data_IF_390759940430
#
_entry.id   IF_390759940430
#
_cell.length_a   1.000
_cell.length_b   1.000
_cell.length_c   1.000
_cell.angle_alpha   90.00
_cell.angle_beta   90.00
_cell.angle_gamma   90.00
#
_symmetry.space_group_name_H-M   'P 1'
#
loop_
_entity.id
_entity.type
_entity.pdbx_description
1 polymer ?
#
# COMPACT_ATOMS: atom_id res chain seq x y z
N UNK A 1 -31.28 16.52 10.18
CA UNK A 1 -30.02 16.37 9.19
C UNK A 1 -28.64 17.10 9.72
N UNK A 2 -27.69 16.33 9.63
CA UNK A 2 -26.38 16.57 10.58
C UNK A 2 -26.38 17.66 9.62
N UNK A 3 -25.49 18.73 10.35
CA UNK A 3 -24.44 19.89 9.08
C UNK A 3 -23.25 18.92 8.93
N UNK A 4 -23.29 19.25 7.48
CA UNK A 4 -22.32 18.40 6.77
C UNK A 4 -21.16 19.58 6.59
N UNK A 5 -21.40 20.20 6.99
CA UNK A 5 -19.82 22.07 6.90
C UNK A 5 -19.30 22.00 7.75
N UNK A 6 -18.15 22.19 7.41
CA UNK A 6 -17.21 22.33 8.60
C UNK A 6 -17.15 24.02 8.94
N UNK A 7 -16.42 24.50 10.25
CA UNK A 7 -16.55 25.45 10.82
C UNK A 7 -16.46 26.93 9.92
N UNK A 8 -15.89 26.23 9.14
CA UNK A 8 -15.48 27.61 7.92
C UNK A 8 -17.28 27.62 6.54
N UNK A 9 -17.88 26.51 6.71
CA UNK A 9 -19.00 26.34 5.78
C UNK A 9 -18.72 25.47 4.78
N UNK A 10 -17.13 24.78 4.64
CA UNK A 10 -17.24 23.90 3.42
C UNK A 10 -17.59 22.39 3.78
N UNK A 11 -18.13 21.61 2.54
CA UNK A 11 -18.58 20.04 2.69
C UNK A 11 -17.26 19.66 3.41
N UNK A 12 -17.88 18.64 4.62
CA UNK A 12 -16.76 17.10 5.12
C UNK A 12 -16.30 16.61 4.10
N UNK A 13 -15.22 16.29 4.44
CA UNK A 13 -14.47 15.33 3.68
C UNK A 13 -13.70 14.38 4.54
N UNK A 14 -13.87 12.93 4.25
CA UNK A 14 -14.05 12.00 5.47
C UNK A 14 -13.16 10.77 4.51
N UNK A 15 -11.94 10.12 4.91
CA UNK A 15 -11.90 8.93 4.38
C UNK A 15 -12.70 7.57 4.62
N UNK A 16 -13.44 7.14 3.70
CA UNK A 16 -14.32 6.48 4.00
C UNK A 16 -14.08 4.57 3.31
N UNK A 17 -12.34 4.76 2.52
CA UNK A 17 -11.96 3.59 2.72
C UNK A 17 -10.25 3.71 2.16
N UNK A 18 -9.84 3.08 2.61
CA UNK A 18 -8.53 2.22 2.55
C UNK A 18 -7.87 1.27 1.92
N UNK A 19 -6.84 1.62 1.01
CA UNK A 19 -6.61 0.52 0.21
C UNK A 19 -5.06 0.46 0.29
N UNK A 20 -3.83 -0.23 0.68
CA UNK A 20 -2.60 -0.57 0.70
C UNK A 20 -2.07 -1.75 0.35
N UNK A 21 -0.99 -1.73 -0.19
CA UNK A 21 0.15 -2.64 -1.03
C UNK A 21 1.65 -2.48 -0.37
N UNK A 22 1.82 -3.24 0.49
CA UNK A 22 3.85 -2.75 1.62
C UNK A 22 4.34 -4.01 1.07
N UNK A 23 5.49 -4.49 1.97
CA UNK A 23 6.07 -5.30 2.13
C UNK A 23 5.68 -6.09 3.07
N UNK A 24 4.42 -5.85 3.83
CA UNK A 24 3.75 -6.68 4.98
C UNK A 24 2.84 -6.92 4.18
N UNK A 25 2.38 -7.00 3.30
CA UNK A 25 1.08 -7.26 2.14
C UNK A 25 0.12 -6.51 1.22
N UNK A 26 -0.52 -7.73 0.95
CA UNK A 26 -1.36 -7.31 -0.10
C UNK A 26 -2.81 -6.79 0.88
N UNK A 27 -3.32 -5.97 1.26
CA UNK A 27 -4.50 -5.35 1.98
C UNK A 27 -4.32 -4.41 3.19
N UNK A 28 -5.13 -3.96 3.90
CA UNK A 28 -5.28 -3.23 4.99
C UNK A 28 -5.21 -4.51 5.98
N UNK A 29 -6.21 -5.32 6.29
CA UNK A 29 -6.27 -6.69 7.48
C UNK A 29 -5.02 -7.30 7.45
N UNK A 30 -3.94 -7.68 6.17
CA UNK A 30 -2.82 -8.67 6.10
C UNK A 30 -1.95 -7.45 6.58
N UNK A 31 -1.27 -6.10 5.81
CA UNK A 31 -0.85 -5.20 6.56
C UNK A 31 -0.75 -4.76 7.73
N UNK A 32 -2.29 -4.59 8.29
CA UNK A 32 -2.01 -4.12 9.53
C UNK A 32 -2.05 -5.59 10.98
N UNK A 33 -2.47 -6.53 10.47
CA UNK A 33 -1.85 -7.82 11.39
C UNK A 33 -0.74 -7.91 11.26
N UNK A 34 0.09 -8.16 10.46
CA UNK A 34 1.98 -7.71 10.65
C UNK A 34 2.50 -6.89 11.16
N UNK A 35 1.79 -5.74 10.70
CA UNK A 35 2.24 -4.56 11.81
C UNK A 35 2.20 -4.54 13.01
N UNK A 36 1.15 -4.47 13.51
CA UNK A 36 1.18 -5.13 14.69
C UNK A 36 1.17 -6.07 15.41
N UNK A 37 1.96 -7.39 14.92
CA UNK A 37 2.47 -8.30 15.29
C UNK A 37 3.96 -7.95 15.75
N UNK A 38 4.57 -7.12 15.12
CA UNK A 38 6.10 -6.47 15.03
C UNK A 38 6.94 -7.36 13.96
N UNK A 39 5.93 -7.47 12.69
CA UNK A 39 6.71 -8.40 11.59
C UNK A 39 7.39 -7.17 10.62
N UNK A 40 8.82 -7.27 10.79
CA UNK A 40 9.26 -6.62 9.70
C UNK A 40 9.27 -6.89 8.33
N UNK A 41 9.20 -6.09 7.66
CA UNK A 41 9.23 -6.67 5.96
C UNK A 41 10.58 -5.58 5.01
N UNK A 42 11.03 -5.45 5.98
CA UNK A 42 12.34 -5.20 5.52
C UNK A 42 13.32 -6.14 5.18
N UNK A 43 13.90 -6.38 4.60
CA UNK A 43 15.00 -7.67 4.08
C UNK A 43 16.01 -7.38 3.05
N UNK A 44 16.97 -8.30 2.93
CA UNK A 44 17.81 -7.76 1.60
C UNK A 44 17.29 -7.78 0.25
N UNK A 45 18.02 -6.89 -0.73
CA UNK A 45 17.71 -6.43 -1.87
C UNK A 45 18.19 -8.06 -2.85
N UNK A 46 17.09 -8.37 -3.41
CA UNK A 46 17.28 -9.61 -4.66
C UNK A 46 17.40 -9.45 -5.73
N UNK A 47 16.70 -8.15 -6.03
CA UNK A 47 16.06 -7.53 -7.60
C UNK A 47 17.60 -6.98 -8.62
N UNK A 48 18.19 -6.79 -8.04
CA UNK A 48 19.92 -6.85 -8.57
C UNK A 48 20.96 -6.96 -7.88
N UNK A 49 22.21 -6.93 -8.46
CA UNK A 49 23.37 -7.08 -7.72
C UNK A 49 23.38 -5.74 -6.68
N UNK A 50 24.11 -5.68 -5.16
CA UNK A 50 24.20 -4.57 -4.67
C UNK A 50 25.56 -4.62 -4.21
N UNK A 51 26.34 -5.23 -4.49
CA UNK A 51 28.05 -5.47 -4.56
C UNK A 51 28.75 -3.77 -3.58
N UNK A 52 28.63 -2.84 -4.98
CA UNK A 52 28.35 -1.47 -4.55
C UNK A 52 27.99 -0.80 -4.23
N UNK A 53 27.10 -0.93 -3.34
CA UNK A 53 25.90 -0.41 -2.39
C UNK A 53 26.02 -0.39 -1.17
N UNK A 54 26.15 0.95 -0.27
CA UNK A 54 26.24 0.85 0.93
C UNK A 54 24.83 0.87 1.65
N UNK A 55 23.54 0.83 1.04
CA UNK A 55 22.05 -0.08 1.51
C UNK A 55 21.86 -1.15 0.62
N UNK A 56 21.71 -2.18 1.38
CA UNK A 56 21.48 -3.69 0.57
C UNK A 56 20.25 -4.34 1.31
N UNK A 57 19.27 -3.27 2.54
CA UNK A 57 17.64 -3.70 2.50
C UNK A 57 16.94 -3.17 1.83
N UNK A 58 15.56 -3.33 1.56
CA UNK A 58 14.91 -2.84 1.34
C UNK A 58 13.05 -3.65 1.91
N UNK A 59 11.96 -2.44 2.00
CA UNK A 59 10.96 -3.11 1.99
C UNK A 59 10.48 -3.53 0.52
N UNK A 60 10.96 -4.22 0.30
CA UNK A 60 10.21 -4.66 -1.16
C UNK A 60 8.95 -5.48 -1.17
N UNK A 61 7.95 -5.49 -2.68
CA UNK A 61 6.76 -6.31 -2.44
C UNK A 61 6.98 -7.33 -3.75
N UNK A 62 7.86 -8.17 -3.32
CA UNK A 62 8.24 -9.67 -3.91
C UNK A 62 6.97 -10.65 -4.45
N UNK A 63 6.22 -10.49 -3.68
CA UNK A 63 5.14 -11.49 -4.30
C UNK A 63 3.86 -11.26 -5.13
N UNK A 64 4.18 -10.31 -5.73
CA UNK A 64 2.57 -9.90 -6.69
C UNK A 64 3.54 -10.79 -7.99
N UNK A 65 2.91 -11.26 -8.87
CA UNK A 65 3.34 -11.48 -10.46
C UNK A 65 3.94 -10.05 -11.22
N UNK A 66 4.41 -8.94 -11.15
CA UNK A 66 4.60 -8.24 -11.64
C UNK A 66 5.57 -7.62 -10.86
N UNK A 67 6.37 -8.07 -9.63
CA UNK A 67 7.98 -7.84 -8.85
C UNK A 67 8.34 -8.30 -10.08
N UNK A 68 8.54 -9.36 -10.57
CA UNK A 68 9.86 -9.18 -11.71
C UNK A 68 9.58 -8.67 -13.01
N UNK A 69 9.12 -7.92 -13.22
CA UNK A 69 8.57 -7.54 -14.63
C UNK A 69 8.97 -6.15 -15.25
N UNK A 70 9.78 -5.63 -14.07
CA UNK A 70 10.02 -4.08 -14.03
C UNK A 70 9.29 -2.94 -13.24
N UNK A 71 9.92 -1.96 -12.88
CA UNK A 71 9.19 -1.10 -12.10
C UNK A 71 7.60 -0.31 -12.44
N UNK A 72 7.54 -0.31 -13.89
CA UNK A 72 6.72 0.38 -14.62
C UNK A 72 5.52 -0.49 -13.84
N UNK A 73 5.32 -1.83 -14.69
CA UNK A 73 4.51 -2.86 -14.21
C UNK A 73 4.12 -3.20 -13.35
N UNK A 74 4.93 -3.03 -12.22
CA UNK A 74 4.64 -3.45 -10.76
C UNK A 74 3.91 -1.98 -9.95
N UNK A 75 4.66 -0.74 -10.53
CA UNK A 75 4.05 0.17 -9.81
C UNK A 75 2.80 0.78 -10.35
N UNK A 76 2.02 -0.39 -11.29
CA UNK A 76 0.74 0.11 -11.95
C UNK A 76 0.22 -0.93 -11.03
N UNK A 77 0.31 -2.02 -11.06
CA UNK A 77 -0.56 -3.31 -10.14
C UNK A 77 -0.36 -2.91 -8.56
N UNK A 78 0.74 -2.40 -8.09
CA UNK A 78 0.49 -1.85 -6.73
C UNK A 78 -0.65 -0.49 -6.87
N UNK A 79 -1.19 0.67 -7.51
CA UNK A 79 -1.94 1.78 -7.71
C UNK A 79 -2.98 0.86 -7.60
N UNK A 80 -3.20 -0.06 -8.77
CA UNK A 80 -4.08 -0.72 -9.19
C UNK A 80 -5.49 -1.31 -8.02
N UNK A 81 -4.20 -2.22 -7.20
CA UNK A 81 -4.60 -2.97 -6.18
C UNK A 81 -5.26 -2.23 -5.01
N UNK A 82 -4.26 -1.36 -4.85
CA UNK A 82 -4.57 -0.64 -3.57
C UNK A 82 -5.65 0.40 -3.96
N UNK A 83 -6.03 0.98 -4.73
CA UNK A 83 -7.54 1.56 -5.58
C UNK A 83 -8.38 1.21 -5.88
N UNK A 84 -7.92 -0.52 -5.95
CA UNK A 84 -9.75 -1.21 -6.25
C UNK A 84 -9.86 -2.00 -4.70
N UNK A 85 -8.82 -1.86 -3.77
CA UNK A 85 -9.47 -1.94 -2.12
C UNK A 85 -10.25 -0.95 -1.59
N UNK A 86 -9.20 0.60 -1.77
CA UNK A 86 -9.79 1.55 -1.53
C UNK A 86 -11.42 1.96 -1.83
N UNK A 87 -11.50 1.60 -2.97
CA UNK A 87 -13.16 2.00 -3.65
C UNK A 87 -14.12 0.88 -2.88
N UNK A 88 -13.80 -0.25 -2.70
CA UNK A 88 -14.20 -1.65 -2.12
C UNK A 88 -14.89 -1.53 -1.09
N UNK A 89 -13.38 -0.99 0.15
CA UNK A 89 -13.60 -0.43 0.87
C UNK A 89 -14.62 0.28 1.53
N UNK A 90 -14.57 1.65 0.72
CA UNK A 90 -15.56 2.94 0.55
C UNK A 90 -17.06 2.34 0.49
N UNK A 91 -17.33 1.38 0.18
CA UNK A 91 -19.05 1.11 -0.35
C UNK A 91 -19.22 1.62 -1.63
N UNK A 92 -18.52 2.26 -2.53
CA UNK A 92 -19.09 2.94 -3.80
C UNK A 92 -19.36 1.23 -4.87
N UNK A 93 -20.21 1.60 -5.38
CA UNK A 93 -20.97 0.71 -6.37
C UNK A 93 -19.91 1.23 -7.92
#
# INVERSE_FOLDING_TARGET
MANLNDHMGRPIVAVTGIGVVTSLGVGKADNWAALTAGKSGIHPITRFPVDHLNTRISGMVDFLPSSSKGASLLTYDLAEIAAQEAVAEAGLD
#
